data_IF_406748090426
#
_entry.id   IF_406748090426
#
_cell.length_a   1.000
_cell.length_b   1.000
_cell.length_c   1.000
_cell.angle_alpha   90.00
_cell.angle_beta   90.00
_cell.angle_gamma   90.00
#
_symmetry.space_group_name_H-M   'P 1'
#
loop_
_entity.id
_entity.type
_entity.pdbx_description
1 polymer ?
#
# COMPACT_ATOMS: atom_id res chain seq x y z
N UNK A 1 -43.00 -32.70 -28.11
CA UNK A 1 -42.98 -31.11 -27.71
C UNK A 1 -42.31 -31.14 -26.43
N UNK A 2 -41.55 -32.22 -25.64
CA UNK A 2 -41.01 -31.96 -23.96
C UNK A 2 -39.76 -31.58 -24.13
N UNK A 3 -38.90 -31.89 -25.13
CA UNK A 3 -37.53 -31.82 -25.17
C UNK A 3 -37.08 -29.71 -25.77
N UNK A 4 -37.50 -29.33 -26.15
CA UNK A 4 -37.81 -27.83 -26.08
C UNK A 4 -37.71 -26.94 -25.21
N UNK A 5 -38.58 -27.67 -23.94
CA UNK A 5 -39.03 -26.85 -22.99
C UNK A 5 -37.91 -26.95 -21.88
N UNK A 6 -36.90 -27.69 -21.62
CA UNK A 6 -35.89 -28.42 -20.89
C UNK A 6 -34.66 -27.50 -20.86
N UNK A 7 -34.48 -27.59 -22.38
CA UNK A 7 -33.25 -26.73 -23.43
C UNK A 7 -33.09 -25.07 -23.00
N UNK A 8 -34.73 -24.64 -23.18
CA UNK A 8 -35.02 -23.36 -22.76
C UNK A 8 -34.66 -23.18 -21.47
N UNK A 9 -35.07 -23.89 -20.18
CA UNK A 9 -35.13 -23.79 -18.93
C UNK A 9 -33.50 -23.66 -18.47
N UNK A 10 -32.72 -24.51 -18.95
CA UNK A 10 -31.25 -24.28 -18.80
C UNK A 10 -30.81 -23.08 -19.35
N UNK A 11 -31.13 -22.53 -19.78
CA UNK A 11 -30.42 -21.29 -20.60
C UNK A 11 -30.45 -20.07 -19.61
N UNK A 12 -31.66 -20.44 -19.32
CA UNK A 12 -31.85 -19.07 -18.14
C UNK A 12 -31.37 -18.67 -17.28
N UNK A 13 -30.79 -19.95 -16.47
CA UNK A 13 -30.05 -19.76 -15.15
C UNK A 13 -28.76 -19.75 -15.48
N UNK A 14 -28.13 -19.96 -16.71
CA UNK A 14 -26.50 -19.08 -16.76
C UNK A 14 -26.34 -17.74 -17.11
N UNK A 15 -27.50 -16.94 -17.04
CA UNK A 15 -27.37 -15.86 -17.12
C UNK A 15 -27.13 -15.11 -15.81
N UNK A 16 -27.38 -15.10 -14.50
CA UNK A 16 -27.34 -14.66 -13.73
C UNK A 16 -26.27 -14.80 -12.23
N UNK A 17 -25.26 -15.48 -12.96
CA UNK A 17 -23.69 -15.88 -12.40
C UNK A 17 -22.85 -14.61 -12.67
N UNK A 18 -22.97 -13.56 -13.56
CA UNK A 18 -21.89 -12.62 -14.05
C UNK A 18 -21.99 -11.28 -13.25
N UNK A 19 -21.74 -11.02 -12.04
CA UNK A 19 -21.98 -9.53 -11.52
C UNK A 19 -21.10 -9.82 -10.20
N UNK A 20 -19.84 -10.34 -10.29
CA UNK A 20 -18.93 -10.40 -9.07
C UNK A 20 -18.63 -8.78 -9.21
N UNK A 21 -18.21 -8.14 -8.20
CA UNK A 21 -17.98 -6.51 -8.37
C UNK A 21 -16.34 -6.76 -8.40
N UNK A 22 -15.80 -6.12 -9.49
CA UNK A 22 -14.53 -6.64 -9.89
C UNK A 22 -13.37 -5.97 -8.69
N UNK A 23 -12.82 -6.68 -7.70
CA UNK A 23 -12.46 -5.70 -7.08
C UNK A 23 -11.07 -5.24 -7.60
N UNK A 24 -11.52 -3.99 -7.96
CA UNK A 24 -10.26 -3.36 -8.13
C UNK A 24 -8.45 -3.28 -7.62
N UNK A 25 -8.29 -4.18 -8.16
CA UNK A 25 -6.78 -4.22 -6.95
C UNK A 25 -6.03 -2.85 -6.64
N UNK A 26 -5.92 -2.27 -5.72
CA UNK A 26 -5.22 -1.80 -5.04
C UNK A 26 -4.12 -1.48 -6.06
N UNK A 27 -3.56 -1.25 -6.49
CA UNK A 27 -2.01 -0.99 -7.78
C UNK A 27 -1.27 -0.79 -6.45
N UNK A 28 -1.08 -0.08 -5.00
CA UNK A 28 -0.34 0.43 -4.08
C UNK A 28 -1.20 -0.12 -2.54
N UNK A 29 -1.29 -1.91 -2.76
CA UNK A 29 -1.16 -2.44 -1.79
C UNK A 29 -0.68 -2.44 -0.73
N UNK A 30 -0.60 -1.44 0.24
CA UNK A 30 0.88 -1.36 1.57
C UNK A 30 1.95 -1.11 1.35
N UNK A 31 1.97 -0.06 0.41
CA UNK A 31 3.24 0.11 -0.07
C UNK A 31 4.27 0.54 0.69
N UNK A 32 3.75 1.22 1.70
CA UNK A 32 4.61 1.57 2.56
C UNK A 32 5.02 0.36 3.47
N UNK A 33 4.50 -0.28 4.07
CA UNK A 33 4.67 -1.39 4.81
C UNK A 33 5.89 -2.69 3.95
N UNK A 34 4.78 -2.82 2.22
CA UNK A 34 6.17 -3.58 1.49
C UNK A 34 7.82 -3.41 1.35
N UNK A 35 7.41 -1.71 1.54
CA UNK A 35 9.43 -1.16 1.00
C UNK A 35 10.04 -1.06 2.36
N UNK A 36 9.45 -1.14 3.56
CA UNK A 36 9.92 -1.57 4.58
C UNK A 36 10.43 -2.25 4.94
N UNK A 37 9.61 -3.62 4.95
CA UNK A 37 10.30 -4.89 4.64
C UNK A 37 10.50 -5.35 3.33
N UNK A 38 10.73 -5.01 2.80
CA UNK A 38 11.95 -5.14 1.57
C UNK A 38 13.83 -4.39 2.17
N UNK A 39 13.61 -3.34 2.47
CA UNK A 39 14.47 -2.72 3.36
C UNK A 39 15.20 -3.54 4.23
N UNK A 40 14.39 -3.85 5.06
CA UNK A 40 15.02 -4.74 6.28
C UNK A 40 15.28 -6.56 5.37
N UNK A 41 14.57 -6.72 5.09
CA UNK A 41 15.06 -7.97 3.79
C UNK A 41 16.67 -7.56 3.20
N UNK A 42 16.92 -6.61 2.70
CA UNK A 42 18.33 -6.17 2.27
C UNK A 42 19.16 -5.81 3.59
N UNK A 43 18.57 -5.99 4.87
CA UNK A 43 19.55 -5.56 5.63
C UNK A 43 19.93 -6.72 6.73
N UNK A 44 19.27 -7.53 6.37
CA UNK A 44 19.02 -9.08 6.82
C UNK A 44 20.13 -9.74 5.94
N UNK A 45 20.37 -9.45 4.77
CA UNK A 45 20.73 -10.42 3.77
C UNK A 45 22.67 -10.19 3.79
N UNK A 46 22.78 -8.61 4.18
CA UNK A 46 24.30 -7.91 4.51
C UNK A 46 24.39 -8.48 6.02
N UNK A 47 23.96 -8.55 6.50
CA UNK A 47 24.22 -9.20 8.19
C UNK A 47 24.42 -10.60 7.94
N UNK A 48 23.56 -11.40 7.29
CA UNK A 48 24.45 -12.62 6.96
C UNK A 48 25.11 -13.24 6.46
N UNK A 49 25.66 -12.85 5.45
CA UNK A 49 26.88 -12.66 5.13
C UNK A 49 27.94 -11.91 5.67
N UNK A 50 27.85 -10.98 6.32
CA UNK A 50 29.16 -10.45 7.31
C UNK A 50 28.66 -11.25 8.52
N UNK A 51 28.33 -12.26 9.04
CA UNK A 51 28.11 -12.47 10.30
C UNK A 51 27.80 -13.52 9.99
N UNK A 52 28.17 -14.87 9.19
CA UNK A 52 27.61 -16.31 9.39
C UNK A 52 27.29 -17.20 10.28
N UNK A 53 28.46 -17.30 11.51
CA UNK A 53 28.48 -17.74 12.51
C UNK A 53 27.05 -17.09 13.35
N UNK A 54 26.35 -16.25 13.24
CA UNK A 54 25.26 -15.66 14.20
C UNK A 54 23.94 -16.32 14.17
N UNK A 55 22.56 -16.42 15.03
CA UNK A 55 21.74 -17.04 14.19
C UNK A 55 20.96 -16.48 13.96
N UNK A 56 20.48 -17.25 12.73
CA UNK A 56 19.25 -15.96 11.74
C UNK A 56 18.39 -15.09 12.20
N UNK A 57 18.02 -15.63 13.64
CA UNK A 57 16.95 -14.82 14.08
C UNK A 57 17.32 -13.45 15.12
N UNK A 58 18.52 -13.84 15.57
CA UNK A 58 19.24 -12.70 16.21
C UNK A 58 19.63 -11.88 15.29
N UNK A 59 20.21 -11.94 13.91
CA UNK A 59 20.34 -11.67 13.02
C UNK A 59 19.43 -10.60 11.88
N UNK A 60 17.92 -11.33 12.21
CA UNK A 60 17.07 -10.68 11.81
C UNK A 60 16.39 -10.20 12.45
N UNK A 61 16.63 -10.02 13.73
CA UNK A 61 15.92 -8.88 14.81
C UNK A 61 16.72 -7.84 15.03
N UNK A 62 18.21 -8.08 14.17
CA UNK A 62 18.75 -6.60 14.73
C UNK A 62 18.73 -6.26 13.18
N UNK A 63 18.59 -6.70 12.11
CA UNK A 63 17.90 -6.05 10.91
C UNK A 63 16.91 -5.59 11.34
N UNK A 64 15.67 -5.42 12.56
CA UNK A 64 14.76 -4.78 12.36
C UNK A 64 15.29 -3.42 12.75
N UNK A 65 16.21 -3.23 14.06
CA UNK A 65 16.69 -2.54 14.82
C UNK A 65 17.28 -1.51 13.97
N UNK A 66 18.43 -2.26 13.19
CA UNK A 66 19.52 -1.38 11.86
C UNK A 66 18.43 -0.71 11.04
N UNK A 67 17.42 -0.78 10.64
CA UNK A 67 17.17 -0.07 9.43
C UNK A 67 16.47 0.62 9.99
N UNK A 68 15.08 0.33 11.06
CA UNK A 68 14.78 1.41 11.86
C UNK A 68 15.28 2.75 12.45
N UNK A 69 16.41 2.50 12.95
CA UNK A 69 17.26 3.19 13.47
C UNK A 69 18.22 3.95 12.17
N UNK A 70 17.72 4.11 10.92
CA UNK A 70 18.43 4.94 9.56
C UNK A 70 17.57 6.05 9.89
N UNK A 71 18.20 6.86 8.97
CA UNK A 71 16.87 8.25 8.55
C UNK A 71 16.24 7.87 7.61
N UNK A 72 15.34 7.36 7.71
CA UNK A 72 13.55 7.60 6.74
C UNK A 72 12.71 8.42 6.26
N UNK A 73 11.96 8.25 5.63
CA UNK A 73 11.14 9.06 5.16
C UNK A 73 10.01 9.30 6.45
N UNK A 74 8.75 10.19 7.06
CA UNK A 74 7.83 10.35 7.86
C UNK A 74 6.88 9.54 7.50
N UNK A 75 6.57 8.58 6.84
CA UNK A 75 5.81 7.49 6.45
C UNK A 75 6.65 6.04 7.05
N UNK A 76 7.97 5.94 6.82
CA UNK A 76 8.47 5.14 6.85
C UNK A 76 8.73 4.65 8.42
N UNK A 77 9.07 5.80 9.27
CA UNK A 77 9.42 6.16 10.34
C UNK A 77 8.15 5.70 11.24
N UNK A 78 6.98 6.18 10.93
CA UNK A 78 5.61 5.88 11.39
C UNK A 78 5.79 4.45 11.49
N UNK A 79 5.92 3.67 10.12
CA UNK A 79 5.91 2.28 10.22
C UNK A 79 6.78 1.70 11.40
N UNK A 80 7.85 1.78 11.39
CA UNK A 80 8.97 1.40 11.93
C UNK A 80 8.46 1.42 13.61
N UNK A 81 7.75 2.57 13.99
CA UNK A 81 7.27 2.47 15.33
C UNK A 81 6.12 1.92 15.82
N UNK A 82 5.23 1.14 15.05
CA UNK A 82 4.75 0.08 14.98
C UNK A 82 4.76 -0.84 15.36
N UNK A 83 6.38 -1.52 14.01
CA UNK A 83 6.72 -2.81 13.71
C UNK A 83 7.79 -2.74 14.81
N UNK A 84 8.92 -2.28 15.53
CA UNK A 84 9.81 -2.36 16.47
C UNK A 84 9.18 -3.66 17.60
N UNK A 85 8.09 -3.29 18.35
CA UNK A 85 7.50 -4.00 19.05
C UNK A 85 6.93 -5.20 19.05
N UNK A 86 6.76 -5.72 17.38
CA UNK A 86 6.53 -6.56 16.63
C UNK A 86 8.27 -7.35 16.47
N UNK A 87 9.10 -6.98 16.34
CA UNK A 87 10.30 -7.22 15.89
C UNK A 87 10.73 -8.60 15.52
N UNK A 88 10.52 -9.40 16.96
CA UNK A 88 10.27 -10.89 16.73
C UNK A 88 9.99 -11.67 15.84
N UNK A 89 8.55 -11.44 15.48
CA UNK A 89 7.62 -12.02 14.94
C UNK A 89 8.03 -11.77 13.75
N UNK A 90 8.30 -10.29 13.29
CA UNK A 90 8.49 -9.65 12.23
C UNK A 90 10.20 -10.35 11.45
N UNK A 91 10.80 -10.67 12.27
CA UNK A 91 12.25 -11.68 11.98
C UNK A 91 11.90 -12.75 11.87
N UNK A 92 11.05 -13.61 12.25
CA UNK A 92 10.38 -14.80 12.20
C UNK A 92 10.31 -15.01 11.03
N UNK A 93 9.20 -14.01 10.37
CA UNK A 93 8.65 -14.26 8.73
C UNK A 93 9.84 -14.14 7.98
N UNK A 94 11.07 -13.12 8.22
CA UNK A 94 11.76 -12.28 7.09
C UNK A 94 12.61 -14.10 7.02
N UNK A 95 13.13 -14.49 8.23
CA UNK A 95 13.85 -15.78 8.11
C UNK A 95 13.15 -16.84 7.28
N UNK A 96 11.92 -16.90 8.01
CA UNK A 96 11.17 -17.88 6.68
C UNK A 96 10.89 -17.33 5.48
N UNK A 97 11.89 -16.27 5.25
CA UNK A 97 11.45 -15.87 3.24
C UNK A 97 10.39 -15.71 3.31
N UNK A 98 9.44 -14.62 3.89
CA UNK A 98 7.83 -14.96 3.24
C UNK A 98 7.91 -13.63 2.76
N UNK A 99 7.50 -13.63 1.52
CA UNK A 99 6.83 -12.54 0.55
C UNK A 99 6.58 -11.05 1.09
N UNK A 100 6.94 -9.98 1.15
CA UNK A 100 6.65 -8.71 2.02
C UNK A 100 5.47 -8.28 2.22
N UNK A 101 4.95 -8.55 1.21
CA UNK A 101 3.20 -8.69 0.99
C UNK A 101 2.23 -9.03 2.30
N UNK A 102 2.62 -10.77 1.89
CA UNK A 102 2.17 -11.64 2.78
C UNK A 102 2.59 -11.50 4.00
N UNK A 103 3.94 -10.76 4.63
CA UNK A 103 4.25 -9.82 5.69
C UNK A 103 3.64 -9.07 6.48
N UNK A 104 3.43 -8.00 5.55
CA UNK A 104 2.21 -6.58 5.57
C UNK A 104 0.61 -7.19 5.68
N UNK A 105 0.17 -8.04 4.86
CA UNK A 105 -1.11 -8.94 5.35
C UNK A 105 -1.26 -9.39 7.18
N UNK A 106 -0.03 -10.14 7.19
CA UNK A 106 -0.17 -10.76 8.36
C UNK A 106 0.13 -9.67 9.95
N UNK A 107 0.70 -8.49 9.63
CA UNK A 107 0.95 -7.55 10.18
C UNK A 107 -0.18 -6.60 10.48
N UNK A 108 -1.17 -6.15 9.20
CA UNK A 108 -2.25 -5.79 9.08
C UNK A 108 -3.32 -6.80 9.96
N UNK A 109 -3.60 -7.19 10.28
CA UNK A 109 -4.39 -8.24 11.43
C UNK A 109 -4.09 -7.70 12.82
N UNK A 110 -2.71 -7.12 13.04
CA UNK A 110 -2.82 -7.03 14.45
C UNK A 110 -2.60 -5.15 14.73
N UNK A 111 -2.36 -4.44 13.87
CA UNK A 111 -2.82 -2.96 13.28
C UNK A 111 -2.91 -2.63 11.82
N UNK A 112 -3.94 -2.04 11.19
CA UNK A 112 -4.85 -2.12 10.42
C UNK A 112 -3.50 -0.84 9.69
N UNK A 113 -3.21 0.17 10.48
CA UNK A 113 -2.11 0.97 9.62
C UNK A 113 -1.21 0.47 8.99
N UNK A 114 -0.56 -0.87 8.72
CA UNK A 114 0.80 -1.45 8.11
C UNK A 114 0.01 -1.14 6.91
N UNK A 115 -1.40 -1.70 6.47
CA UNK A 115 -1.47 -1.35 4.98
C UNK A 115 -2.22 -0.51 4.64
N UNK A 116 -2.38 0.55 5.55
CA UNK A 116 -3.55 1.94 5.06
C UNK A 116 -2.66 2.92 4.97
N UNK A 117 -1.20 3.01 4.77
CA UNK A 117 -0.41 3.71 4.93
C UNK A 117 0.16 3.82 3.33
N UNK A 118 0.15 4.98 2.97
CA UNK A 118 0.28 5.40 1.78
C UNK A 118 1.64 6.68 1.70
N UNK A 119 2.33 6.38 0.35
CA UNK A 119 3.00 7.48 0.61
C UNK A 119 2.24 8.91 -0.44
N UNK A 120 2.66 9.83 0.09
CA UNK A 120 2.14 11.29 -0.62
C UNK A 120 2.51 11.42 -2.28
N UNK A 121 1.11 11.30 -2.91
CA UNK A 121 1.14 11.94 -4.40
C UNK A 121 2.30 12.83 -4.94
N UNK A 122 3.15 12.54 -5.22
CA UNK A 122 4.40 13.58 -5.71
C UNK A 122 3.78 14.34 -6.61
N UNK A 123 3.59 15.53 -6.92
CA UNK A 123 2.80 16.40 -7.50
C UNK A 123 4.20 17.64 -7.57
N UNK A 124 4.35 17.82 -9.16
CA UNK A 124 5.04 18.63 -9.47
C UNK A 124 4.29 19.74 -10.38
N UNK A 125 5.17 20.92 -11.11
CA UNK A 125 4.52 22.33 -11.57
C UNK A 125 4.46 21.58 -13.24
N UNK A 126 5.03 20.80 -13.53
CA UNK A 126 4.07 19.61 -14.65
C UNK A 126 3.50 18.66 -14.46
N UNK A 127 2.97 18.61 -13.58
CA UNK A 127 2.04 16.83 -12.92
C UNK A 127 1.08 17.44 -14.33
N UNK A 128 0.46 16.34 -14.93
CA UNK A 128 -0.84 16.23 -15.91
C UNK A 128 -1.96 15.68 -15.14
N UNK A 129 -2.73 16.59 -14.13
CA UNK A 129 -3.63 15.92 -13.56
C UNK A 129 -4.68 15.39 -14.21
N UNK A 130 -4.88 15.33 -15.57
CA UNK A 130 -6.00 14.67 -16.65
C UNK A 130 -5.43 13.56 -16.74
N UNK A 131 -4.20 12.85 -16.36
CA UNK A 131 -3.92 11.78 -16.57
C UNK A 131 -4.47 10.72 -15.04
N UNK A 132 -4.24 11.48 -14.29
CA UNK A 132 -5.07 10.99 -12.89
C UNK A 132 -7.14 10.69 -12.56
N UNK A 133 -6.85 9.48 -12.21
CA UNK A 133 -7.73 8.93 -11.93
C UNK A 133 -8.75 9.93 -10.39
N UNK A 134 -10.13 9.84 -10.42
CA UNK A 134 -10.39 10.94 -9.25
C UNK A 134 -10.43 10.71 -8.15
N UNK A 135 -10.06 9.46 -7.96
CA UNK A 135 -9.43 9.01 -6.66
C UNK A 135 -8.26 9.53 -5.89
N UNK A 136 -7.39 9.65 -6.81
CA UNK A 136 -6.45 9.93 -6.75
C UNK A 136 -5.98 12.05 -6.68
N UNK A 137 -6.98 11.97 -7.53
CA UNK A 137 -6.64 13.95 -7.35
C UNK A 137 -7.29 14.58 -5.41
N UNK A 138 -8.73 13.35 -5.03
CA UNK A 138 -9.53 13.61 -4.04
C UNK A 138 -8.15 13.22 -3.11
N UNK A 139 -7.38 12.31 -3.27
CA UNK A 139 -6.31 12.27 -1.92
C UNK A 139 -5.07 13.00 -2.70
N UNK A 140 -5.00 13.96 -3.02
CA UNK A 140 -4.15 15.19 -3.27
C UNK A 140 -4.31 16.14 -2.44
N UNK A 141 -6.19 17.02 -2.76
CA UNK A 141 -6.57 17.18 -2.16
C UNK A 141 -6.68 17.06 -0.58
N UNK A 142 -7.02 15.82 0.00
CA UNK A 142 -6.78 15.66 1.27
C UNK A 142 -5.16 15.63 1.98
N UNK A 143 -4.28 15.16 1.01
CA UNK A 143 -2.97 15.39 1.68
C UNK A 143 -3.10 16.88 1.87
N UNK A 144 -3.19 17.64 0.69
CA UNK A 144 -2.97 18.82 1.10
C UNK A 144 -4.05 19.98 2.22
N UNK A 145 -4.63 19.20 2.79
CA UNK A 145 -5.93 19.75 3.79
C UNK A 145 -7.07 20.52 3.19
N UNK A 146 -7.04 20.41 1.69
CA UNK A 146 -8.00 20.69 0.75
C UNK A 146 -9.35 20.20 0.89
N UNK A 147 -10.55 20.85 0.94
CA UNK A 147 -11.91 20.44 0.69
C UNK A 147 -12.36 20.73 -0.29
N UNK A 148 -12.66 19.94 -1.41
CA UNK A 148 -13.43 20.21 -2.91
C UNK A 148 -14.86 20.26 -2.65
N UNK A 149 -15.14 21.42 -2.41
CA UNK A 149 -16.59 21.59 -2.02
C UNK A 149 -17.68 21.95 -2.98
N UNK A 150 -18.71 20.79 -3.61
CA UNK A 150 -19.40 21.23 -4.93
C UNK A 150 -18.88 19.97 -6.20
N UNK A 151 -17.34 19.72 -6.25
CA UNK A 151 -16.71 19.57 -7.23
C UNK A 151 -17.72 18.17 -7.31
N UNK A 152 -18.09 18.19 -8.99
CA UNK A 152 -19.01 16.86 -8.97
C UNK A 152 -18.22 15.66 -10.06
N UNK A 153 -17.46 17.05 -11.42
CA UNK A 153 -16.63 16.62 -13.00
C UNK A 153 -15.35 16.68 -12.14
N UNK A 154 -14.47 15.47 -12.95
CA UNK A 154 -13.32 15.36 -12.87
C UNK A 154 -12.43 16.87 -12.95
N UNK A 155 -13.08 17.82 -13.89
CA UNK A 155 -12.44 18.85 -14.51
C UNK A 155 -12.16 19.79 -12.85
N UNK A 156 -13.70 19.96 -12.01
CA UNK A 156 -13.50 20.55 -10.58
C UNK A 156 -12.24 20.12 -9.77
N UNK A 157 -12.07 18.95 -9.57
CA UNK A 157 -10.97 18.74 -8.86
C UNK A 157 -9.67 18.85 -9.32
N UNK A 158 -9.12 19.14 -10.65
CA UNK A 158 -8.22 19.60 -11.14
C UNK A 158 -7.76 20.66 -10.92
N UNK A 159 -9.23 22.20 -11.18
CA UNK A 159 -8.84 22.95 -11.16
C UNK A 159 -8.88 23.24 -9.53
N UNK A 160 -9.44 23.10 -8.17
CA UNK A 160 -9.57 22.97 -7.16
C UNK A 160 -7.52 22.57 -6.71
N UNK A 161 -6.88 21.40 -7.15
CA UNK A 161 -5.56 21.11 -7.18
C UNK A 161 -4.98 21.91 -7.94
N UNK A 162 -4.53 22.49 -8.71
CA UNK A 162 -4.03 23.79 -9.03
C UNK A 162 -4.15 25.18 -8.76
N UNK A 163 -5.40 25.02 -7.64
CA UNK A 163 -5.74 26.71 -7.49
C UNK A 163 -4.67 26.90 -5.89
N UNK A 164 -4.43 25.38 -5.53
CA UNK A 164 -4.20 25.38 -4.27
C UNK A 164 -2.37 24.42 -4.42
N UNK A 165 -1.85 24.34 -5.36
CA UNK A 165 -0.52 24.80 -5.72
C UNK A 165 0.53 25.22 -5.25
N UNK A 166 0.25 26.86 -5.00
CA UNK A 166 1.08 27.96 -4.48
C UNK A 166 0.96 27.72 -3.28
N UNK A 167 0.15 27.39 -2.53
CA UNK A 167 -0.17 27.23 -0.71
C UNK A 167 0.99 26.33 -0.95
N UNK A 168 0.58 25.17 -1.53
CA UNK A 168 1.92 23.13 -0.61
C UNK A 168 3.51 23.83 -1.48
N UNK A 169 3.45 24.45 -2.08
CA UNK A 169 4.92 24.67 -2.88
C UNK A 169 5.99 24.91 -1.68
N UNK A 170 6.02 25.50 -0.71
CA UNK A 170 6.68 26.32 0.26
C UNK A 170 7.38 25.18 1.80
N UNK A 171 6.73 23.71 1.47
CA UNK A 171 7.79 22.96 2.13
C UNK A 171 8.79 21.97 2.15
#
# INVERSE_FOLDING_TARGET
MWSMKRVMLLALVALVLGSAPAVQADEKECEVCIKVIDGLKTTYAKLVEEKPKIKKQDLAETAVTKFCGKKLSTKDNKLCYNLEPLKKDVARQVVFKKDSLKICKSLEKKNPDFCSMRYPVKTDANTDYSKMRVKQLRKILGERGVECIGCVEKADFIAEIKATESTHAEL
#
